data_IF_756947825102
#
_entry.id   IF_756947825102
#
_cell.length_a   1.000
_cell.length_b   1.000
_cell.length_c   1.000
_cell.angle_alpha   90.00
_cell.angle_beta   90.00
_cell.angle_gamma   90.00
#
_symmetry.space_group_name_H-M   'P 1'
#
loop_
_entity.id
_entity.type
_entity.pdbx_description
1 polymer ?
#
# COMPACT_ATOMS: atom_id res chain seq x y z
N UNK A 1 -3.47 17.65 2.43
CA UNK A 1 -3.50 15.84 2.66
C UNK A 1 -3.55 14.64 1.33
N UNK A 2 -2.76 14.45 1.27
CA UNK A 2 -2.70 13.24 0.30
C UNK A 2 -2.58 12.10 0.88
N UNK A 3 -3.55 11.03 0.03
CA UNK A 3 -3.67 9.31 0.80
C UNK A 3 -3.28 8.90 -0.70
N UNK A 4 -1.92 8.24 -0.27
CA UNK A 4 -1.35 7.39 -1.60
C UNK A 4 -2.22 5.66 -0.64
N UNK A 5 -2.94 4.82 -1.63
CA UNK A 5 -2.96 4.15 -0.52
C UNK A 5 -2.24 2.82 -1.06
N UNK A 6 -1.86 1.86 -0.59
CA UNK A 6 -1.01 0.72 -0.71
C UNK A 6 -1.39 -0.50 0.35
N UNK A 7 -1.01 -1.75 0.38
CA UNK A 7 -1.54 -2.80 0.34
C UNK A 7 -2.08 -3.85 -0.22
N UNK A 8 -2.36 -4.94 -0.20
CA UNK A 8 -2.58 -6.12 -0.64
C UNK A 8 -3.97 -6.38 -1.22
N UNK A 9 -4.66 -5.45 -1.37
CA UNK A 9 -5.59 -5.63 -2.15
C UNK A 9 -6.13 -4.10 -2.77
N UNK A 10 -7.21 -4.05 -3.55
CA UNK A 10 -7.80 -2.83 -3.96
C UNK A 10 -8.46 -1.70 -2.88
N UNK A 11 -8.46 -2.06 -1.63
CA UNK A 11 -10.19 -2.22 -0.69
C UNK A 11 -9.73 -0.45 0.11
N UNK A 12 -8.41 -0.02 -0.13
CA UNK A 12 -7.84 1.21 0.44
C UNK A 12 -8.48 2.43 -0.90
N UNK A 13 -7.73 2.28 -2.03
CA UNK A 13 -8.05 2.66 -3.22
C UNK A 13 -9.39 2.92 -3.37
N UNK A 14 -10.67 2.01 -2.98
CA UNK A 14 -12.12 1.84 -3.01
C UNK A 14 -12.37 2.55 -2.32
N UNK A 15 -11.73 2.77 -0.67
CA UNK A 15 -12.44 3.68 -0.01
C UNK A 15 -12.37 4.94 -0.03
N UNK A 16 -10.47 5.63 -0.55
CA UNK A 16 -10.58 6.85 -0.84
C UNK A 16 -11.35 6.85 -2.25
N UNK A 17 -11.57 6.06 -3.49
CA UNK A 17 -12.98 6.84 -4.46
C UNK A 17 -14.29 6.64 -3.76
N UNK A 18 -14.41 6.07 -3.28
CA UNK A 18 -16.06 6.14 -2.64
C UNK A 18 -16.19 7.43 -1.94
N UNK A 19 -15.41 7.79 -1.00
CA UNK A 19 -15.57 9.00 -0.11
C UNK A 19 -14.90 10.22 -0.92
N UNK A 20 -14.60 10.23 -1.49
CA UNK A 20 -14.22 11.59 -2.47
C UNK A 20 -12.61 11.87 -2.10
N UNK A 21 -11.96 11.42 -1.53
CA UNK A 21 -10.66 11.47 -0.74
C UNK A 21 -9.39 11.09 -1.32
N UNK A 22 -9.24 10.19 -3.02
CA UNK A 22 -9.03 10.22 -3.95
C UNK A 22 -8.86 11.62 -5.21
N UNK A 23 -7.28 12.33 -4.48
CA UNK A 23 -7.03 13.20 -5.59
C UNK A 23 -6.27 12.98 -6.51
N UNK A 24 -5.77 11.88 -6.62
CA UNK A 24 -4.88 11.61 -7.93
C UNK A 24 -4.88 9.90 -8.05
N UNK A 25 -4.52 9.68 -9.36
CA UNK A 25 -4.59 8.36 -10.05
C UNK A 25 -2.65 8.01 -9.02
N UNK A 26 -2.79 7.03 -8.14
CA UNK A 26 -1.51 6.57 -7.89
C UNK A 26 -0.93 5.26 -8.69
N UNK A 27 0.85 4.93 -8.40
CA UNK A 27 0.77 3.75 -9.06
C UNK A 27 0.26 2.70 -8.36
N UNK A 28 0.16 2.44 -6.94
CA UNK A 28 -0.35 1.14 -6.46
C UNK A 28 -1.94 1.48 -6.10
N UNK A 29 -2.72 1.99 -7.25
CA UNK A 29 -3.96 2.29 -7.39
C UNK A 29 -4.51 0.73 -7.72
N UNK A 30 -5.42 0.08 -7.66
CA UNK A 30 -5.85 -1.07 -8.00
C UNK A 30 -4.56 -2.44 -8.49
N UNK A 31 -3.31 -2.16 -7.50
CA UNK A 31 -2.59 -3.10 -7.42
C UNK A 31 -2.84 -3.85 -5.88
N UNK A 32 -2.11 -4.74 -6.10
CA UNK A 32 -1.56 -5.65 -4.54
C UNK A 32 -0.21 -6.02 -4.60
N UNK A 33 0.39 -5.12 -3.27
CA UNK A 33 1.47 -4.97 -3.29
C UNK A 33 1.98 -5.73 -2.01
N UNK A 34 2.25 -6.80 -2.40
CA UNK A 34 2.35 -7.86 -0.91
C UNK A 34 4.05 -7.55 -0.22
N UNK A 35 5.00 -7.17 -0.77
CA UNK A 35 6.16 -6.84 -0.18
C UNK A 35 7.07 -5.50 -0.79
N UNK A 36 6.27 -5.05 -1.94
CA UNK A 36 7.14 -4.24 -2.91
C UNK A 36 7.36 -2.43 -2.77
N UNK A 37 6.20 -1.93 -2.17
CA UNK A 37 6.32 -0.68 -2.02
C UNK A 37 7.57 0.15 -1.61
N UNK A 38 8.36 -0.05 -0.51
CA UNK A 38 9.26 0.23 -0.29
C UNK A 38 10.79 0.23 -1.18
N UNK A 39 11.02 -0.83 -2.09
CA UNK A 39 11.84 -1.33 -3.35
C UNK A 39 11.21 -0.37 -4.56
N UNK A 40 10.04 -0.51 -4.60
CA UNK A 40 9.50 0.36 -5.57
C UNK A 40 10.29 1.98 -5.62
N UNK A 41 9.89 2.39 -4.49
CA UNK A 41 10.60 3.89 -4.32
C UNK A 41 11.82 4.02 -4.33
N UNK A 42 12.39 3.33 -3.51
CA UNK A 42 14.05 3.02 -3.79
C UNK A 42 14.50 3.30 -4.70
N UNK A 43 13.97 2.23 -5.85
CA UNK A 43 14.65 2.10 -7.29
C UNK A 43 13.87 3.21 -8.20
N UNK A 44 13.33 4.12 -7.47
CA UNK A 44 12.63 5.08 -8.53
C UNK A 44 11.94 4.80 -9.83
N UNK A 45 11.33 3.65 -9.14
CA UNK A 45 10.46 2.87 -9.84
C UNK A 45 10.93 2.12 -11.77
N UNK A 46 11.89 2.05 -11.70
CA UNK A 46 12.65 1.98 -13.06
C UNK A 46 12.27 0.42 -13.47
N UNK A 47 12.17 -0.21 -12.38
CA UNK A 47 11.68 -1.92 -12.77
C UNK A 47 10.36 -1.69 -12.26
N UNK A 48 8.98 -1.16 -12.59
CA UNK A 48 8.04 -1.02 -11.86
C UNK A 48 6.87 -2.02 -12.46
N UNK A 49 7.65 -1.77 -14.40
CA UNK A 49 6.40 -2.39 -14.81
C UNK A 49 7.16 -3.27 -16.08
N UNK A 50 8.35 -3.46 -15.55
CA UNK A 50 9.10 -4.59 -16.67
C UNK A 50 10.15 -4.95 -15.90
N UNK A 51 11.09 -5.85 -15.90
CA UNK A 51 10.16 -7.49 -16.53
C UNK A 51 9.04 -8.01 -15.46
N UNK A 52 8.04 -8.25 -15.95
CA UNK A 52 6.89 -9.12 -15.40
C UNK A 52 6.65 -10.33 -15.90
N UNK A 53 6.25 -11.32 -14.26
CA UNK A 53 6.21 -12.59 -14.64
C UNK A 53 4.64 -12.44 -14.28
N UNK A 54 3.61 -13.27 -14.85
CA UNK A 54 2.41 -13.25 -14.98
C UNK A 54 1.69 -11.81 -14.15
N UNK A 55 2.03 -11.23 -15.01
CA UNK A 55 1.69 -9.57 -14.31
C UNK A 55 1.97 -9.12 -12.37
N UNK A 56 3.12 -10.07 -12.31
CA UNK A 56 3.95 -9.45 -10.92
C UNK A 56 5.11 -9.02 -11.22
N UNK A 57 5.49 -7.71 -10.87
CA UNK A 57 7.16 -7.14 -11.20
C UNK A 57 8.02 -8.14 -9.79
N UNK A 58 9.17 -7.74 -10.13
CA UNK A 58 10.05 -8.10 -9.40
C UNK A 58 9.89 -8.32 -8.11
N UNK A 59 9.26 -7.11 -7.60
CA UNK A 59 9.13 -6.59 -6.29
C UNK A 59 7.79 -7.08 -5.37
N UNK A 60 7.19 -8.34 -5.99
CA UNK A 60 6.36 -8.27 -6.03
C UNK A 60 4.74 -7.63 -5.80
N UNK A 61 4.59 -6.99 -6.53
CA UNK A 61 3.48 -5.77 -6.89
C UNK A 61 2.97 -6.59 -8.18
N UNK A 62 1.35 -7.12 -7.73
CA UNK A 62 0.56 -7.84 -8.50
C UNK A 62 -0.28 -6.71 -9.50
N UNK A 63 -0.35 -6.46 -10.60
CA UNK A 63 -1.54 -5.72 -11.44
C UNK A 63 -2.65 -6.45 -11.74
N UNK A 64 -3.25 -6.50 -10.79
CA UNK A 64 -4.79 -7.43 -10.56
C UNK A 64 -5.05 -6.93 -11.71
N UNK A 65 -5.46 -5.72 -12.33
CA UNK A 65 -6.68 -5.35 -13.82
C UNK A 65 -5.99 -5.16 -14.37
N UNK A 66 -5.01 -4.96 -14.94
CA UNK A 66 -3.83 -4.52 -16.06
C UNK A 66 -3.10 -5.56 -16.44
N UNK A 67 -2.69 -5.35 -17.58
CA UNK A 67 -1.48 -6.32 -18.43
C UNK A 67 -2.20 -7.47 -19.20
N UNK A 68 -3.08 -7.22 -19.10
CA UNK A 68 -3.82 -8.48 -20.35
C UNK A 68 -4.28 -8.45 -21.49
N UNK A 69 -4.50 -7.47 -22.37
CA UNK A 69 -4.43 -7.47 -23.64
C UNK A 69 -3.19 -5.88 -24.23
N UNK A 70 -3.52 -5.25 -23.45
CA UNK A 70 -2.79 -3.91 -23.69
C UNK A 70 -1.83 -3.42 -22.88
N UNK A 71 -0.78 -3.95 -23.30
CA UNK A 71 0.14 -3.87 -22.55
C UNK A 71 1.03 -2.35 -22.36
N UNK A 72 1.34 -1.64 -24.16
CA UNK A 72 2.01 -0.81 -23.72
C UNK A 72 1.31 0.22 -22.94
N UNK A 73 0.10 0.67 -23.47
CA UNK A 73 -0.88 1.41 -22.74
C UNK A 73 -0.87 1.53 -21.32
N UNK A 74 -0.82 -0.10 -20.52
CA UNK A 74 -0.94 -0.01 -19.50
C UNK A 74 0.45 0.35 -18.77
N UNK A 75 1.79 0.23 -19.33
CA UNK A 75 2.99 0.63 -18.84
C UNK A 75 3.26 2.12 -18.97
N UNK A 76 2.33 2.64 -19.89
CA UNK A 76 2.65 4.60 -20.10
C UNK A 76 1.58 4.61 -18.98
N UNK A 77 0.31 4.05 -18.63
CA UNK A 77 -0.60 4.54 -17.53
C UNK A 77 0.37 4.90 -16.03
N UNK A 78 1.29 3.35 -15.91
CA UNK A 78 1.98 3.07 -14.80
C UNK A 78 2.81 4.29 -14.53
N UNK A 79 3.66 4.88 -15.58
CA UNK A 79 4.52 5.72 -16.29
C UNK A 79 4.29 7.07 -15.47
N UNK A 80 2.65 7.46 -16.06
CA UNK A 80 2.31 8.61 -15.47
C UNK A 80 2.27 9.36 -14.13
N UNK A 81 1.68 7.77 -13.25
CA UNK A 81 1.06 7.39 -12.51
C UNK A 81 2.62 7.71 -11.27
N UNK A 82 3.32 6.99 -11.15
CA UNK A 82 5.05 6.58 -10.06
C UNK A 82 5.20 8.42 -11.06
N UNK A 83 5.30 8.88 -12.13
CA UNK A 83 5.91 10.15 -12.46
C UNK A 83 5.40 10.88 -10.87
N UNK A 84 3.78 11.19 -11.09
CA UNK A 84 3.17 11.77 -10.23
C UNK A 84 3.85 11.78 -8.85
N UNK A 85 3.41 10.85 -8.50
CA UNK A 85 3.90 9.92 -7.09
C UNK A 85 5.11 10.73 -6.80
N UNK A 86 6.68 10.57 -7.20
CA UNK A 86 7.39 11.29 -7.18
C UNK A 86 7.87 12.79 -7.57
N UNK A 87 6.82 13.13 -8.22
CA UNK A 87 6.89 15.02 -7.95
C UNK A 87 6.46 15.04 -6.93
N UNK A 88 5.51 14.69 -6.49
CA UNK A 88 5.12 14.91 -5.17
C UNK A 88 5.50 14.85 -4.17
N UNK A 89 6.33 13.55 -3.82
CA UNK A 89 7.74 13.24 -2.82
C UNK A 89 8.12 14.34 -3.06
N UNK A 90 8.73 14.75 -3.98
CA UNK A 90 9.80 15.87 -4.17
C UNK A 90 9.66 17.42 -3.93
N UNK A 91 8.37 17.68 -4.52
CA UNK A 91 7.97 19.22 -4.17
C UNK A 91 6.64 19.87 -3.21
N UNK A 92 6.26 18.60 -2.81
CA UNK A 92 4.83 18.80 -2.21
C UNK A 92 5.44 19.36 -0.75
N UNK A 93 4.44 20.61 -0.44
CA UNK A 93 4.26 21.01 0.88
C UNK A 93 3.32 20.47 1.88
N UNK A 94 2.26 19.67 1.13
CA UNK A 94 1.19 18.85 1.52
C UNK A 94 1.41 17.66 2.54
N UNK A 95 0.90 17.43 3.70
CA UNK A 95 0.99 16.09 4.39
C UNK A 95 0.20 15.19 3.31
N UNK A 96 1.43 14.21 3.35
CA UNK A 96 1.22 12.45 2.84
C UNK A 96 0.85 11.70 3.60
N UNK A 97 0.37 10.65 3.39
CA UNK A 97 -0.41 9.93 4.20
C UNK A 97 -0.42 8.43 3.64
N UNK A 98 0.52 7.48 3.49
CA UNK A 98 0.48 6.32 2.78
C UNK A 98 -0.48 5.10 3.89
N UNK A 99 -1.43 4.77 2.99
CA UNK A 99 -2.07 4.28 4.04
C UNK A 99 -2.50 2.72 3.44
N UNK A 100 -2.36 1.68 4.60
CA UNK A 100 -2.07 0.06 4.18
C UNK A 100 -2.89 -0.68 4.76
N UNK A 101 -3.37 -0.88 4.03
CA UNK A 101 -4.71 -2.39 4.13
C UNK A 101 -3.46 -3.38 4.53
N UNK A 102 -3.36 -3.58 5.71
CA UNK A 102 -2.58 -5.20 6.06
C UNK A 102 -3.52 -6.65 4.97
N UNK A 103 -2.40 -7.96 5.23
CA UNK A 103 -2.76 -8.70 4.71
C UNK A 103 -3.96 -9.19 4.88
N UNK A 104 -4.71 -9.90 4.61
CA UNK A 104 -5.78 -10.95 4.99
C UNK A 104 -5.60 -12.07 4.99
N UNK A 105 -6.37 -13.28 5.91
CA UNK A 105 -5.65 -15.04 5.62
C UNK A 105 -5.74 -15.41 4.42
N UNK A 106 -6.78 -14.55 3.73
CA UNK A 106 -6.95 -15.30 1.89
C UNK A 106 -5.43 -15.41 0.91
N UNK A 107 -4.84 -14.08 1.47
CA UNK A 107 -3.84 -13.54 0.78
C UNK A 107 -2.51 -14.43 0.93
N UNK A 108 -2.44 -15.77 1.66
CA UNK A 108 -2.02 -16.50 2.09
C UNK A 108 -1.65 -17.94 1.18
N UNK A 109 -2.85 -17.88 0.72
CA UNK A 109 -2.90 -19.16 -0.04
C UNK A 109 -3.33 -18.74 -1.53
N UNK A 110 -3.19 -16.82 -1.66
CA UNK A 110 -2.76 -16.72 -3.35
C UNK A 110 -1.84 -17.29 -3.88
N UNK A 111 -1.64 -17.21 -5.19
CA UNK A 111 -0.42 -17.41 -6.24
C UNK A 111 0.02 -18.77 -6.14
N UNK A 112 -0.67 -19.92 -5.95
CA UNK A 112 -0.24 -21.24 -5.30
C UNK A 112 0.65 -21.41 -4.12
N UNK A 113 0.18 -20.77 -3.10
CA UNK A 113 0.62 -20.27 -1.96
C UNK A 113 1.99 -19.86 -1.69
N UNK A 114 2.30 -18.88 -2.89
CA UNK A 114 3.30 -18.14 -3.04
C UNK A 114 4.15 -17.35 -2.21
N UNK A 115 2.68 -16.45 -1.56
CA UNK A 115 2.60 -15.75 -0.68
C UNK A 115 2.34 -16.31 1.40
N UNK A 116 2.37 -17.69 1.21
CA UNK A 116 2.50 -18.02 2.18
C UNK A 116 3.23 -17.60 3.73
N UNK A 117 4.08 -16.73 3.06
CA UNK A 117 4.70 -16.20 4.00
C UNK A 117 5.02 -15.01 3.54
N UNK A 118 4.08 -13.58 3.50
CA UNK A 118 3.89 -12.43 3.55
C UNK A 118 5.08 -11.84 4.46
N UNK A 119 5.58 -10.65 4.27
CA UNK A 119 6.79 -9.99 5.15
C UNK A 119 5.34 -9.12 6.32
N UNK A 120 5.57 -8.99 7.29
CA UNK A 120 5.01 -8.43 8.25
C UNK A 120 4.53 -7.25 7.64
N UNK A 121 3.28 -7.22 8.23
CA UNK A 121 3.12 -5.22 7.59
C UNK A 121 3.54 -4.33 8.07
N UNK A 122 3.28 -4.22 9.65
CA UNK A 122 4.37 -3.61 10.35
C UNK A 122 5.91 -3.54 10.04
N UNK A 123 6.46 -4.48 9.50
CA UNK A 123 7.80 -4.38 8.99
C UNK A 123 8.16 -3.75 8.08
N UNK A 124 6.91 -4.01 6.66
CA UNK A 124 7.19 -3.70 5.47
C UNK A 124 6.94 -2.10 5.58
N UNK A 125 6.51 -1.09 6.79
CA UNK A 125 6.02 0.28 6.80
C UNK A 125 7.26 0.38 7.69
N UNK A 126 7.60 -0.08 8.36
CA UNK A 126 9.22 0.33 9.15
C UNK A 126 10.36 0.57 7.36
N UNK A 127 10.80 -0.55 6.45
CA UNK A 127 11.02 -0.33 5.21
C UNK A 127 11.30 0.93 4.86
N UNK A 128 9.61 0.98 4.30
CA UNK A 128 8.79 2.12 3.62
C UNK A 128 9.59 3.44 4.47
N UNK A 129 9.17 3.75 5.48
CA UNK A 129 9.91 4.65 6.73
C UNK A 129 11.39 5.22 6.34
N UNK A 130 12.05 4.36 6.61
CA UNK A 130 13.14 4.44 6.59
C UNK A 130 14.06 5.05 5.24
N UNK A 131 12.91 4.29 4.26
CA UNK A 131 13.92 4.49 2.46
C UNK A 131 12.95 6.11 2.41
N UNK A 132 11.58 6.66 2.68
CA UNK A 132 11.30 8.07 2.74
C UNK A 132 11.69 8.80 3.49
N UNK A 133 11.91 8.75 4.81
CA UNK A 133 13.06 9.61 5.66
C UNK A 133 14.33 9.54 5.17
N UNK A 134 15.09 8.73 4.37
CA UNK A 134 16.55 8.97 3.58
C UNK A 134 16.50 9.45 2.58
N UNK A 135 15.53 9.53 1.58
CA UNK A 135 15.45 10.22 0.00
C UNK A 135 14.69 11.41 0.21
N UNK A 136 13.69 11.53 0.86
CA UNK A 136 12.64 12.68 1.59
C UNK A 136 12.16 12.88 2.40
N UNK A 137 13.98 13.71 3.09
CA UNK A 137 14.18 14.41 4.74
C UNK A 137 13.83 15.35 4.99
N UNK A 138 12.29 16.15 4.33
CA UNK A 138 11.70 17.46 4.71
C UNK A 138 10.14 17.17 4.33
N UNK A 139 9.76 15.61 3.68
CA UNK A 139 8.57 15.30 3.53
C UNK A 139 7.90 14.94 5.20
N UNK A 140 6.65 15.71 4.55
CA UNK A 140 5.94 15.34 6.08
C UNK A 140 5.33 14.39 5.30
N UNK A 141 5.10 13.78 6.17
CA UNK A 141 4.27 12.10 6.14
C UNK A 141 3.85 10.96 7.72
N UNK A 142 3.10 10.12 6.82
CA UNK A 142 2.80 9.36 7.84
C UNK A 142 2.62 8.19 7.19
N UNK A 143 2.73 7.17 8.09
CA UNK A 143 2.07 5.66 7.58
C UNK A 143 1.30 5.39 8.08
N UNK A 144 0.06 5.25 7.61
CA UNK A 144 -0.77 4.30 8.91
C UNK A 144 -1.29 3.06 7.72
N UNK A 145 -0.69 1.95 9.51
CA UNK A 145 -1.30 -0.11 8.76
C UNK A 145 -2.35 -0.14 9.57
N UNK A 146 -3.50 -1.02 8.78
CA UNK A 146 -4.56 -1.11 9.65
C UNK A 146 -4.35 -2.83 9.40
N UNK A 147 -4.52 -3.31 10.47
CA UNK A 147 -3.92 -5.09 10.54
C UNK A 147 -5.26 -5.67 10.43
N UNK A 148 -5.22 -7.02 9.63
CA UNK A 148 -6.31 -7.35 9.51
C UNK A 148 -6.23 -9.24 9.59
N UNK A 149 -5.01 -9.50 9.15
CA UNK A 149 -4.81 -10.90 9.53
C UNK A 149 -4.94 -11.54 10.88
N UNK A 150 -5.51 -12.65 11.20
CA UNK A 150 -5.53 -13.32 11.83
C UNK A 150 -4.84 -14.35 12.28
N UNK A 151 -4.18 -14.48 11.12
CA UNK A 151 -3.08 -15.65 11.24
C UNK A 151 -1.62 -15.38 11.95
N UNK A 152 -1.55 -13.56 11.75
CA UNK A 152 -0.27 -12.84 11.73
C UNK A 152 -0.32 -11.91 13.00
N UNK A 153 -1.75 -11.57 13.67
CA UNK A 153 -1.75 -10.65 14.64
C UNK A 153 -2.64 -11.24 15.01
N UNK A 154 -3.14 -10.03 16.73
CA UNK A 154 -3.67 -11.19 17.77
C UNK A 154 -4.68 -9.79 17.84
N UNK A 155 -6.27 -10.58 17.68
CA UNK A 155 -7.09 -9.10 17.87
C UNK A 155 -6.77 -7.98 19.58
N UNK A 156 -6.57 -8.84 20.30
CA UNK A 156 -6.20 -8.02 21.40
C UNK A 156 -4.80 -7.01 21.89
N UNK A 157 -3.84 -7.34 21.07
CA UNK A 157 -2.29 -7.34 21.07
C UNK A 157 -2.46 -5.50 20.48
N UNK A 158 -1.88 -4.58 21.46
CA UNK A 158 -1.72 -3.42 20.92
C UNK A 158 0.04 -3.81 20.12
N UNK A 159 -0.17 -3.35 19.00
CA UNK A 159 0.94 -2.96 18.42
C UNK A 159 1.88 -2.03 18.17
N UNK A 160 2.97 -1.45 17.63
CA UNK A 160 3.97 -0.22 18.02
C UNK A 160 5.12 -0.18 16.65
N UNK A 161 4.90 0.09 16.06
CA UNK A 161 6.46 0.66 15.67
C UNK A 161 7.32 1.39 16.04
N UNK A 162 8.64 1.59 16.19
CA UNK A 162 9.59 2.23 16.44
C UNK A 162 9.61 3.47 15.89
N UNK A 163 8.61 3.86 15.35
CA UNK A 163 9.00 5.03 14.67
C UNK A 163 7.40 5.90 14.84
N UNK A 164 7.17 6.80 15.06
CA UNK A 164 6.49 8.34 15.36
C UNK A 164 5.65 8.73 14.21
N UNK A 165 6.31 8.33 12.99
CA UNK A 165 5.97 8.25 11.76
C UNK A 165 4.87 7.25 11.20
N UNK A 166 4.98 6.06 11.87
CA UNK A 166 3.83 4.86 11.74
C UNK A 166 2.67 4.95 12.41
N UNK A 167 1.83 5.06 12.51
CA UNK A 167 0.76 4.81 13.13
C UNK A 167 0.03 3.22 12.80
N UNK A 168 -0.14 2.36 13.71
CA UNK A 168 -0.88 0.82 13.64
C UNK A 168 -2.11 1.02 14.08
N UNK A 169 -3.27 0.60 13.43
CA UNK A 169 -4.59 -0.04 13.60
C UNK A 169 -4.93 -1.56 13.85
N UNK A 170 -4.96 -2.09 15.03
CA UNK A 170 -5.18 -3.26 15.05
C UNK A 170 -6.38 -3.68 14.65
N UNK A 171 -7.17 -4.02 13.80
CA UNK A 171 -8.82 -4.99 13.25
C UNK A 171 -8.55 -6.02 13.59
N UNK A 172 -7.96 -6.87 13.85
CA UNK A 172 -8.03 -8.40 13.46
C UNK A 172 -9.24 -8.67 14.01
N UNK A 173 -10.50 -9.57 13.77
CA UNK A 173 -11.19 -9.92 14.29
C UNK A 173 -11.73 -11.38 13.54
N UNK A 174 -12.93 -11.86 13.88
CA UNK A 174 -13.27 -13.05 13.22
C UNK A 174 -14.41 -12.77 11.89
N UNK A 175 -15.20 -11.15 12.12
CA UNK A 175 -16.55 -11.02 11.83
C UNK A 175 -15.72 -10.44 10.30
N UNK A 176 -16.51 -10.29 9.76
CA UNK A 176 -16.47 -9.21 7.95
C UNK A 176 -15.58 -8.11 8.22
N UNK A 177 -14.31 -8.74 7.41
CA UNK A 177 -12.82 -7.94 7.46
C UNK A 177 -13.52 -6.03 6.89
N UNK A 178 -14.34 -6.23 5.61
CA UNK A 178 -14.28 -5.47 4.44
C UNK A 178 -14.79 -3.81 5.54
N UNK A 179 -16.13 -4.04 6.32
CA UNK A 179 -17.02 -3.09 6.83
C UNK A 179 -16.26 -2.49 8.40
N UNK A 180 -15.21 -3.72 8.88
CA UNK A 180 -14.75 -3.13 9.86
C UNK A 180 -13.63 -2.48 9.47
N UNK A 181 -12.81 -2.48 8.20
CA UNK A 181 -12.07 -1.74 7.43
C UNK A 181 -13.03 -0.55 7.01
N UNK A 182 -14.05 -0.42 7.01
CA UNK A 182 -14.52 0.91 6.19
C UNK A 182 -14.30 1.73 7.34
N UNK A 183 -14.91 1.61 8.63
CA UNK A 183 -15.28 1.97 9.78
C UNK A 183 -13.99 2.29 10.38
N UNK A 184 -12.81 1.76 10.57
CA UNK A 184 -11.63 1.82 11.01
C UNK A 184 -11.20 3.27 9.89
N UNK A 185 -11.18 3.11 8.89
CA UNK A 185 -10.79 4.52 7.70
C UNK A 185 -11.64 5.44 8.10
N UNK A 186 -12.77 5.23 7.95
CA UNK A 186 -13.86 6.70 8.74
C UNK A 186 -13.39 7.33 9.82
N UNK A 187 -13.34 6.91 11.13
CA UNK A 187 -12.56 6.92 12.20
C UNK A 187 -11.18 7.77 12.27
N UNK A 188 -10.21 6.61 11.19
CA UNK A 188 -8.95 7.78 11.09
C UNK A 188 -8.80 9.15 9.81
N UNK A 189 -9.88 9.06 8.94
CA UNK A 189 -9.98 10.20 8.42
C UNK A 189 -11.13 11.01 8.61
N UNK A 190 -12.24 11.39 9.74
CA UNK A 190 -12.63 11.69 10.30
C UNK A 190 -14.28 12.29 9.37
N UNK A 191 -14.65 11.03 8.60
CA UNK A 191 -15.42 11.30 7.56
C UNK A 191 -16.88 10.94 7.67
#
# INVERSE_FOLDING_TARGET
MIIVPIGVDCGMAEFCKKHNLRKFSFPFDWTVTYNGVSKCIDDNFNNFTDPLNNKINEFDIYFHHDFYNNIDEDKEKYVRRYERLINILETSNEDIVFCRKGHARRHHYEHNCKYSTITNDIHDAEQLNTIISRKYPKLKYKIIVILICGNCFVSNNIYKSNSDNIEIYNIVTLEEENTIFENCCRNIFNI
#
